data_IF_956846745633
#
_entry.id   IF_956846745633
#
_cell.length_a   1.000
_cell.length_b   1.000
_cell.length_c   1.000
_cell.angle_alpha   90.00
_cell.angle_beta   90.00
_cell.angle_gamma   90.00
#
_symmetry.space_group_name_H-M   'P 1'
#
loop_
_entity.id
_entity.type
_entity.pdbx_description
1 polymer ?
#
# COMPACT_ATOMS: atom_id res chain seq x y z
N UNK A 1 -16.41 30.72 -13.94
CA UNK A 1 -16.00 29.74 -14.11
C UNK A 1 -14.19 28.94 -13.34
N UNK A 2 -13.70 29.42 -12.91
CA UNK A 2 -12.30 29.21 -12.23
C UNK A 2 -12.88 28.67 -10.78
N UNK A 3 -13.57 29.16 -10.11
CA UNK A 3 -13.98 28.62 -8.66
C UNK A 3 -14.51 27.38 -8.55
N UNK A 4 -15.00 26.46 -9.25
CA UNK A 4 -15.40 25.06 -9.21
C UNK A 4 -14.52 24.15 -9.86
N UNK A 5 -13.46 25.02 -10.43
CA UNK A 5 -11.87 23.94 -11.11
C UNK A 5 -11.66 23.80 -9.72
N UNK A 6 -11.33 25.02 -8.77
CA UNK A 6 -10.60 25.19 -7.66
C UNK A 6 -11.05 23.94 -7.00
N UNK A 7 -12.24 23.91 -6.58
CA UNK A 7 -12.98 23.01 -5.60
C UNK A 7 -12.45 21.79 -5.97
N UNK A 8 -13.04 21.28 -7.70
CA UNK A 8 -12.66 19.83 -7.94
C UNK A 8 -10.81 19.67 -7.78
N UNK A 9 -10.32 20.35 -7.81
CA UNK A 9 -8.63 19.80 -7.58
C UNK A 9 -8.15 19.71 -6.12
N UNK A 10 -9.06 20.18 -5.32
CA UNK A 10 -8.74 20.84 -3.75
C UNK A 10 -9.66 19.20 -3.14
N UNK A 11 -10.36 18.92 -4.14
CA UNK A 11 -11.22 17.36 -3.42
C UNK A 11 -10.38 15.98 -3.85
N UNK A 12 -10.00 16.24 -5.15
CA UNK A 12 -9.43 15.11 -5.71
C UNK A 12 -7.84 15.31 -5.02
N UNK A 13 -7.06 15.70 -4.67
CA UNK A 13 -5.55 16.20 -3.62
C UNK A 13 -6.90 15.46 -2.53
N UNK A 14 -7.06 15.90 -1.71
CA UNK A 14 -7.90 15.45 -0.63
C UNK A 14 -8.01 14.02 -0.68
N UNK A 15 -8.83 13.11 -1.98
CA UNK A 15 -9.31 11.94 -1.79
C UNK A 15 -7.72 11.27 -1.98
N UNK A 16 -7.01 11.85 -2.68
CA UNK A 16 -5.48 11.02 -3.16
C UNK A 16 -4.13 10.99 -1.60
N UNK A 17 -4.45 11.98 -1.06
CA UNK A 17 -4.12 12.16 0.53
C UNK A 17 -4.94 11.13 1.56
N UNK A 18 -6.16 10.92 1.59
CA UNK A 18 -6.79 9.84 1.57
C UNK A 18 -6.08 8.47 1.95
N UNK A 19 -5.85 7.79 0.33
CA UNK A 19 -5.39 6.89 0.36
C UNK A 19 -4.42 6.52 0.27
N UNK A 20 -3.28 7.54 0.10
CA UNK A 20 -1.87 7.23 1.04
C UNK A 20 -2.44 6.88 2.68
N UNK A 21 -2.51 7.82 3.23
CA UNK A 21 -2.97 7.76 4.33
C UNK A 21 -3.34 6.72 5.32
N UNK A 22 -4.35 5.93 4.28
CA UNK A 22 -5.07 4.69 4.50
C UNK A 22 -3.91 3.68 4.48
N UNK A 23 -3.09 3.26 3.26
CA UNK A 23 -2.19 2.53 3.33
C UNK A 23 -0.67 2.37 4.30
N UNK A 24 -0.43 3.59 4.27
CA UNK A 24 0.51 3.82 5.86
C UNK A 24 -0.09 3.46 6.87
N UNK A 25 -1.38 3.73 7.24
CA UNK A 25 -2.43 3.15 8.47
C UNK A 25 -2.03 1.66 8.50
N UNK A 26 -2.12 1.20 7.43
CA UNK A 26 -1.62 -0.44 7.58
C UNK A 26 -0.33 -0.69 7.96
N UNK A 27 0.57 -0.13 7.23
CA UNK A 27 1.71 -0.53 7.29
C UNK A 27 2.28 0.06 9.07
N UNK A 28 1.89 0.67 8.97
CA UNK A 28 2.26 1.14 10.80
C UNK A 28 1.15 -0.09 12.17
N UNK A 29 -0.15 -0.26 11.42
CA UNK A 29 -0.43 -1.03 12.60
C UNK A 29 0.12 -2.32 12.66
N UNK A 30 1.12 -2.85 11.71
CA UNK A 30 2.17 -4.03 11.48
C UNK A 30 3.11 -3.69 11.92
N UNK A 31 3.85 -3.02 11.59
CA UNK A 31 4.82 -2.99 12.50
C UNK A 31 5.04 -2.03 13.79
N UNK A 32 4.16 -1.14 14.79
CA UNK A 32 3.88 -0.75 15.40
C UNK A 32 4.59 -1.83 16.82
N UNK A 33 4.00 -3.07 16.86
CA UNK A 33 4.53 -4.25 17.82
C UNK A 33 5.65 -4.53 17.53
N UNK A 34 6.11 -4.50 16.41
CA UNK A 34 7.53 -5.11 16.65
C UNK A 34 8.54 -4.08 17.37
N UNK A 35 9.43 -4.84 17.70
CA UNK A 35 10.64 -4.41 18.81
C UNK A 35 12.00 -3.17 17.30
N UNK A 36 11.23 -3.35 16.18
CA UNK A 36 12.55 -2.67 15.24
C UNK A 36 13.16 -3.60 14.31
N UNK A 37 13.36 -3.30 13.19
CA UNK A 37 14.22 -3.97 13.13
C UNK A 37 15.74 -3.82 12.75
N UNK A 38 16.60 -4.66 13.07
CA UNK A 38 18.24 -5.10 13.60
C UNK A 38 18.96 -4.35 12.33
N UNK A 39 18.43 -4.40 10.60
CA UNK A 39 18.95 -3.90 9.84
C UNK A 39 18.19 -3.93 8.59
N UNK A 40 18.86 -2.68 7.90
CA UNK A 40 18.15 -2.08 6.57
C UNK A 40 17.13 -2.85 5.60
N UNK A 41 18.04 -4.15 5.43
CA UNK A 41 18.30 -4.87 4.69
C UNK A 41 16.78 -5.85 5.23
N UNK A 42 16.66 -6.37 6.43
CA UNK A 42 15.43 -7.12 6.91
C UNK A 42 14.38 -6.05 6.95
N UNK A 43 14.46 -4.62 7.75
CA UNK A 43 13.44 -3.79 7.54
C UNK A 43 12.93 -3.97 6.00
N UNK A 44 13.58 -3.51 5.10
CA UNK A 44 12.97 -3.51 3.51
C UNK A 44 12.41 -4.72 2.74
N UNK A 45 12.86 -6.21 2.79
CA UNK A 45 12.47 -7.30 2.57
C UNK A 45 11.15 -7.61 3.46
N UNK A 46 10.90 -7.28 4.71
CA UNK A 46 9.56 -7.46 5.33
C UNK A 46 8.31 -6.54 5.30
N UNK A 47 8.84 -4.83 4.73
CA UNK A 47 7.81 -4.05 4.27
C UNK A 47 7.32 -4.50 2.98
N UNK A 48 8.40 -5.03 1.88
CA UNK A 48 8.31 -5.16 0.63
C UNK A 48 6.73 -6.42 0.94
N UNK A 49 7.24 -7.41 2.02
CA UNK A 49 6.17 -8.76 1.87
C UNK A 49 4.82 -8.12 2.04
N UNK A 50 4.90 -7.10 3.25
CA UNK A 50 3.75 -6.24 3.77
C UNK A 50 2.64 -5.93 2.69
N UNK A 51 3.77 -5.11 1.76
CA UNK A 51 3.12 -4.29 0.85
C UNK A 51 2.16 -5.60 -0.16
N UNK A 52 3.15 -6.30 -0.74
CA UNK A 52 2.77 -7.53 -1.60
C UNK A 52 1.84 -8.36 -0.98
N UNK A 53 1.60 -8.33 0.38
CA UNK A 53 0.74 -9.45 0.66
C UNK A 53 -0.87 -8.40 0.76
N UNK A 54 -0.41 -6.79 0.60
CA UNK A 54 -2.07 -6.28 0.97
C UNK A 54 -2.15 -5.80 -0.32
N UNK A 55 -1.39 -5.72 -1.25
CA UNK A 55 -2.10 -6.03 -2.75
C UNK A 55 -2.51 -7.02 -2.93
N UNK A 56 -2.23 -7.94 -3.08
CA UNK A 56 -2.78 -9.55 -3.30
C UNK A 56 -3.93 -9.62 -2.99
N UNK A 57 -4.39 -8.82 -1.58
CA UNK A 57 -5.45 -8.98 -0.59
C UNK A 57 -6.57 -7.94 -0.75
N UNK A 58 -6.13 -6.94 -1.50
CA UNK A 58 -7.03 -6.03 -1.96
C UNK A 58 -7.37 -5.80 -3.31
N UNK A 59 -6.73 -6.98 -4.55
CA UNK A 59 -7.11 -7.60 -5.53
C UNK A 59 -6.52 -6.48 -6.63
N UNK A 60 -5.90 -5.40 -6.41
CA UNK A 60 -4.87 -4.51 -7.15
C UNK A 60 -4.25 -5.02 -8.30
N UNK A 61 -3.82 -6.30 -8.21
CA UNK A 61 -3.74 -6.70 -9.63
C UNK A 61 -4.57 -7.59 -10.42
N UNK A 62 -5.13 -6.96 -11.54
CA UNK A 62 -6.12 -7.03 -12.49
C UNK A 62 -6.10 -8.72 -13.27
N UNK A 63 -5.23 -9.55 -12.41
CA UNK A 63 -4.85 -10.76 -13.12
C UNK A 63 -5.94 -11.96 -12.60
N UNK A 64 -7.15 -12.07 -13.17
CA UNK A 64 -8.05 -12.99 -13.17
C UNK A 64 -7.28 -13.90 -13.66
N UNK A 65 -7.24 -15.10 -12.85
CA UNK A 65 -6.49 -16.49 -12.73
C UNK A 65 -5.72 -16.87 -11.56
N UNK A 66 -4.60 -15.97 -11.53
CA UNK A 66 -3.69 -16.64 -11.01
C UNK A 66 -3.95 -16.75 -9.20
N UNK A 67 -3.50 -17.81 -8.84
CA UNK A 67 -3.55 -17.87 -7.21
C UNK A 67 -3.12 -17.40 -6.47
N UNK A 68 -3.50 -16.54 -5.40
CA UNK A 68 -2.98 -15.24 -4.50
C UNK A 68 -1.41 -15.44 -4.12
N UNK A 69 -1.11 -16.93 -3.97
CA UNK A 69 -0.09 -17.22 -3.61
C UNK A 69 1.22 -16.66 -4.74
N UNK A 70 0.88 -16.93 -5.92
CA UNK A 70 1.64 -16.91 -7.25
C UNK A 70 1.95 -15.61 -7.22
N UNK A 71 0.84 -14.52 -7.23
CA UNK A 71 0.82 -12.81 -6.98
C UNK A 71 1.60 -12.32 -6.51
N UNK A 72 1.79 -13.21 -4.97
CA UNK A 72 2.45 -12.51 -4.07
C UNK A 72 4.01 -13.12 -4.27
N UNK A 73 4.00 -14.17 -4.66
CA UNK A 73 5.99 -14.52 -5.28
C UNK A 73 6.20 -13.76 -6.46
N UNK A 74 5.63 -13.20 -6.88
CA UNK A 74 5.96 -12.15 -8.31
C UNK A 74 6.25 -11.23 -7.66
N UNK A 75 5.50 -10.29 -6.75
CA UNK A 75 5.50 -8.97 -5.82
C UNK A 75 6.73 -8.93 -4.79
N UNK A 76 7.34 -10.17 -4.32
CA UNK A 76 8.07 -10.26 -2.91
C UNK A 76 9.34 -10.72 -3.62
N UNK A 77 9.40 -11.44 -4.40
CA UNK A 77 10.63 -11.90 -5.63
C UNK A 77 11.82 -11.36 -5.68
#
# INVERSE_FOLDING_TARGET
MGERSALWKYAKFKYLNNLVEQDHRFIKKITRPMVGFKAFRSAKATLDGIEATHMTRKGQLSEENIPSYKQFMTLAG
#
